data_IF_509076628766
#
_entry.id   IF_509076628766
#
_cell.length_a   1.000
_cell.length_b   1.000
_cell.length_c   1.000
_cell.angle_alpha   90.00
_cell.angle_beta   90.00
_cell.angle_gamma   90.00
#
_symmetry.space_group_name_H-M   'P 1'
#
loop_
_entity.id
_entity.type
_entity.pdbx_description
1 polymer ?
#
# COMPACT_ATOMS: atom_id res chain seq x y z
N UNK A 1 -15.48 -8.50 -18.35
CA UNK A 1 -14.78 -8.01 -18.90
C UNK A 1 -13.91 -7.12 -17.71
N UNK A 2 -12.39 -7.51 -17.50
CA UNK A 2 -11.71 -6.85 -16.12
C UNK A 2 -11.49 -5.15 -16.85
N UNK A 3 -11.17 -4.29 -15.73
CA UNK A 3 -10.42 -2.85 -16.19
C UNK A 3 -9.74 -2.91 -17.49
N UNK A 4 -8.62 -3.66 -17.29
CA UNK A 4 -7.47 -4.23 -17.92
C UNK A 4 -8.01 -4.38 -19.65
N UNK A 5 -8.84 -5.23 -20.07
CA UNK A 5 -9.14 -5.88 -20.49
C UNK A 5 -9.73 -4.75 -21.37
N UNK A 6 -10.52 -4.27 -20.95
CA UNK A 6 -11.39 -2.64 -21.57
C UNK A 6 -10.34 -1.61 -21.86
N UNK A 7 -9.27 -1.20 -21.25
CA UNK A 7 -8.60 -0.54 -21.28
C UNK A 7 -7.57 -0.81 -22.33
N UNK A 8 -7.00 -2.19 -22.68
CA UNK A 8 -6.28 -2.53 -23.60
C UNK A 8 -7.08 -2.46 -24.73
N UNK A 9 -8.24 -2.92 -24.99
CA UNK A 9 -9.18 -3.40 -26.38
C UNK A 9 -9.63 -1.58 -26.30
N UNK A 10 -9.72 -0.33 -26.05
CA UNK A 10 -10.43 0.55 -26.17
C UNK A 10 -8.98 1.71 -26.90
N UNK A 11 -7.83 1.41 -26.30
CA UNK A 11 -6.93 2.43 -26.36
C UNK A 11 -5.97 1.86 -27.65
N UNK A 12 -6.03 0.27 -27.94
CA UNK A 12 -5.38 -0.07 -28.84
C UNK A 12 -6.69 -0.04 -30.38
N UNK A 13 -7.87 -0.17 -29.88
CA UNK A 13 -8.49 -0.05 -30.92
C UNK A 13 -9.21 1.99 -31.49
N UNK A 14 -8.70 2.71 -30.41
CA UNK A 14 -8.48 4.02 -31.21
C UNK A 14 -7.25 4.52 -31.75
N UNK A 15 -5.99 3.66 -31.61
CA UNK A 15 -4.83 4.28 -32.22
C UNK A 15 -3.89 4.83 -30.94
N UNK A 16 -4.75 5.14 -29.59
CA UNK A 16 -3.55 5.71 -28.38
C UNK A 16 -2.45 4.36 -28.23
N UNK A 17 -2.56 3.35 -28.31
CA UNK A 17 -1.65 2.13 -27.99
C UNK A 17 -1.23 1.36 -28.89
N UNK A 18 -0.07 0.83 -29.13
CA UNK A 18 0.52 -0.30 -30.32
C UNK A 18 0.21 -1.44 -29.99
N UNK A 19 -0.50 -2.55 -30.85
CA UNK A 19 -0.49 -3.43 -30.41
C UNK A 19 0.81 -4.46 -30.40
N UNK A 20 0.95 -5.02 -29.38
CA UNK A 20 2.30 -5.67 -29.41
C UNK A 20 2.01 -7.23 -30.31
N UNK A 21 2.93 -7.42 -31.00
CA UNK A 21 3.19 -8.67 -32.03
C UNK A 21 2.53 -8.49 -33.92
N UNK A 22 2.68 -9.55 -34.46
CA UNK A 22 1.67 -9.09 -35.87
C UNK A 22 0.31 -9.02 -35.46
N UNK A 23 -0.66 -8.05 -35.67
CA UNK A 23 -1.86 -7.68 -35.64
C UNK A 23 -2.54 -8.41 -36.56
N UNK A 24 -3.13 -9.45 -36.85
CA UNK A 24 -3.88 -10.38 -38.37
C UNK A 24 -5.12 -9.38 -38.33
N UNK A 25 -5.72 -9.09 -39.67
CA UNK A 25 -6.51 -8.13 -40.24
C UNK A 25 -8.25 -8.52 -39.26
N UNK A 26 -8.57 -10.04 -38.41
CA UNK A 26 -9.14 -10.39 -38.22
C UNK A 26 -9.22 -10.08 -36.69
N UNK A 27 -7.94 -9.77 -36.07
CA UNK A 27 -8.04 -9.04 -34.94
C UNK A 27 -8.14 -7.81 -34.10
N UNK A 28 -7.98 -7.24 -35.57
CA UNK A 28 -8.25 -5.35 -35.40
C UNK A 28 -9.77 -5.09 -35.87
N UNK A 29 -9.92 -5.82 -36.53
CA UNK A 29 -11.68 -6.09 -37.20
C UNK A 29 -12.59 -6.64 -35.33
N UNK A 30 -12.35 -7.49 -35.11
CA UNK A 30 -12.70 -7.37 -34.06
C UNK A 30 -12.92 -6.88 -32.84
N UNK A 31 -11.86 -5.94 -32.86
CA UNK A 31 -11.59 -5.07 -31.94
C UNK A 31 -12.30 -3.53 -32.56
N UNK A 32 -12.47 -3.08 -33.09
CA UNK A 32 -13.29 -2.49 -33.96
C UNK A 32 -14.95 -2.90 -33.58
N UNK A 33 -14.91 -3.74 -33.75
CA UNK A 33 -16.43 -4.24 -33.48
C UNK A 33 -16.75 -4.23 -32.06
N UNK A 34 -15.81 -4.36 -30.74
CA UNK A 34 -15.49 -4.59 -29.47
C UNK A 34 -15.94 -3.36 -29.58
N UNK A 35 -15.07 -2.23 -29.90
CA UNK A 35 -15.48 -0.40 -29.50
C UNK A 35 -16.52 -0.40 -29.64
N UNK A 36 -17.11 -0.50 -30.50
CA UNK A 36 -18.65 -0.02 -31.23
C UNK A 36 -19.51 -0.55 -30.65
N UNK A 37 -19.30 -1.72 -29.86
CA UNK A 37 -20.59 -2.43 -28.91
C UNK A 37 -20.12 -1.39 -27.52
N UNK A 38 -18.88 -1.28 -26.87
CA UNK A 38 -18.74 -0.67 -25.86
C UNK A 38 -18.93 0.27 -25.98
N UNK A 39 -18.30 1.17 -26.79
CA UNK A 39 -18.61 3.08 -26.87
C UNK A 39 -19.85 3.44 -27.08
N UNK A 40 -19.73 2.97 -28.03
CA UNK A 40 -21.26 3.87 -29.16
C UNK A 40 -22.00 2.45 -29.43
N UNK A 41 -23.51 2.30 -29.30
CA UNK A 41 -24.22 3.23 -28.11
C UNK A 41 -23.81 3.31 -26.57
N UNK A 42 -22.73 2.98 -25.67
CA UNK A 42 -22.69 2.36 -24.88
C UNK A 42 -23.50 1.65 -24.31
N UNK A 43 -23.01 1.57 -22.45
CA UNK A 43 -24.03 1.29 -21.31
C UNK A 43 -24.45 2.37 -21.32
N UNK A 44 -26.02 2.46 -20.55
CA UNK A 44 -26.93 3.27 -19.95
C UNK A 44 -26.30 4.11 -18.76
N UNK A 45 -25.55 2.85 -17.93
CA UNK A 45 -24.90 3.23 -16.99
C UNK A 45 -23.78 2.67 -16.42
N UNK A 46 -22.72 3.11 -15.83
CA UNK A 46 -21.00 3.19 -15.78
C UNK A 46 -20.97 3.05 -14.16
N UNK A 47 -20.80 2.27 -13.65
CA UNK A 47 -20.23 1.78 -12.23
C UNK A 47 -18.58 1.89 -11.95
N UNK A 48 -17.97 2.62 -11.59
CA UNK A 48 -16.50 2.66 -10.99
C UNK A 48 -16.56 1.78 -9.93
N UNK A 49 -15.85 0.61 -9.74
CA UNK A 49 -15.55 0.55 -7.94
C UNK A 49 -14.36 1.06 -7.61
N UNK A 50 -13.54 1.16 -6.46
CA UNK A 50 -12.63 1.97 -6.71
C UNK A 50 -12.20 2.69 -6.86
N UNK A 51 -13.22 3.84 -7.07
CA UNK A 51 -13.07 5.18 -7.67
C UNK A 51 -11.81 5.60 -7.93
N UNK A 52 -10.57 5.62 -6.46
CA UNK A 52 -9.66 5.80 -6.10
C UNK A 52 -8.81 5.31 -7.78
N UNK A 53 -8.72 4.68 -8.24
CA UNK A 53 -7.98 4.05 -9.89
C UNK A 53 -8.09 5.16 -10.69
N UNK A 54 -8.89 5.86 -10.79
CA UNK A 54 -8.73 6.97 -11.76
C UNK A 54 -8.34 8.33 -11.10
N UNK A 55 -7.06 8.17 -10.31
CA UNK A 55 -6.08 9.49 -9.58
C UNK A 55 -6.05 10.52 -10.97
N UNK A 56 -5.42 10.05 -12.20
CA UNK A 56 -4.79 11.10 -13.08
C UNK A 56 -6.12 11.35 -14.09
N UNK A 57 -6.00 12.26 -14.03
CA UNK A 57 -6.60 12.59 -15.64
C UNK A 57 -6.23 12.37 -16.97
N UNK A 58 -5.09 12.02 -17.00
CA UNK A 58 -3.99 11.32 -17.88
C UNK A 58 -4.03 10.25 -18.05
N UNK A 59 -4.33 9.50 -17.24
CA UNK A 59 -4.90 8.23 -16.85
C UNK A 59 -4.42 7.14 -17.96
N UNK A 60 -4.53 6.52 -18.60
CA UNK A 60 -5.09 5.48 -19.42
C UNK A 60 -5.87 4.47 -19.14
N UNK A 61 -6.33 4.54 -18.52
CA UNK A 61 -8.03 4.11 -18.24
C UNK A 61 -8.72 5.40 -18.22
N UNK A 62 -8.42 6.62 -17.84
CA UNK A 62 -9.52 7.78 -17.96
C UNK A 62 -9.57 7.89 -19.11
N UNK A 63 -8.50 7.77 -20.24
CA UNK A 63 -8.69 7.96 -21.49
C UNK A 63 -9.44 6.98 -21.95
N UNK A 64 -9.46 5.68 -21.44
CA UNK A 64 -9.95 4.84 -22.25
C UNK A 64 -11.46 5.27 -22.44
N UNK A 65 -12.28 5.18 -20.53
CA UNK A 65 -13.34 5.56 -20.07
C UNK A 65 -13.65 6.94 -20.48
N UNK A 66 -13.07 7.73 -21.69
CA UNK A 66 -13.47 9.05 -22.02
C UNK A 66 -14.50 8.95 -23.28
N UNK A 67 -13.65 7.11 -23.99
CA UNK A 67 -14.49 7.26 -24.92
C UNK A 67 -15.72 6.28 -24.96
N UNK A 68 -16.47 6.45 -23.31
CA UNK A 68 -17.92 5.45 -23.83
C UNK A 68 -18.95 6.35 -23.43
N UNK A 69 -19.51 6.45 -24.41
CA UNK A 69 -20.92 7.38 -24.19
C UNK A 69 -21.79 6.53 -23.07
N UNK A 70 -22.49 7.56 -22.15
CA UNK A 70 -23.17 7.14 -21.48
C UNK A 70 -23.85 8.24 -20.70
N UNK A 71 -25.32 8.09 -20.21
CA UNK A 71 -26.49 8.88 -19.39
C UNK A 71 -25.76 9.14 -17.95
N UNK A 72 -25.35 7.79 -17.40
CA UNK A 72 -25.07 7.78 -16.20
C UNK A 72 -23.91 7.49 -15.60
N UNK A 73 -22.82 7.98 -14.75
CA UNK A 73 -21.52 7.70 -14.12
C UNK A 73 -21.51 7.24 -12.51
N UNK A 74 -21.65 6.69 -11.78
CA UNK A 74 -21.84 6.49 -10.40
C UNK A 74 -19.97 6.26 -10.43
N UNK A 75 -19.37 6.45 -9.58
CA UNK A 75 -18.08 5.91 -8.49
C UNK A 75 -18.31 6.02 -6.89
N UNK A 76 -17.59 4.70 -7.35
CA UNK A 76 -17.93 4.13 -5.63
C UNK A 76 -16.37 4.41 -5.04
N UNK A 77 -16.02 5.20 -3.86
CA UNK A 77 -14.61 4.99 -3.45
C UNK A 77 -15.00 4.98 -1.33
N UNK A 78 -13.57 4.41 -1.09
CA UNK A 78 -13.68 4.30 0.48
C UNK A 78 -12.90 5.77 1.10
N UNK A 79 -12.51 6.30 -0.68
CA UNK A 79 -11.56 7.86 0.04
C UNK A 79 -12.17 9.18 -0.17
N UNK A 80 -13.04 9.53 0.22
CA UNK A 80 -14.17 10.67 0.12
C UNK A 80 -12.85 11.77 -0.17
N UNK A 81 -12.22 12.32 0.29
CA UNK A 81 -11.96 13.96 0.21
C UNK A 81 -10.71 14.20 0.83
N UNK A 82 -9.67 13.76 1.36
CA UNK A 82 -9.13 14.12 2.21
C UNK A 82 -7.76 14.04 1.94
N UNK A 83 -6.83 13.78 1.00
CA UNK A 83 -5.41 13.91 0.72
C UNK A 83 -5.13 14.07 -0.71
N UNK A 84 -5.82 14.57 -1.98
CA UNK A 84 -5.62 14.73 -2.88
C UNK A 84 -6.60 15.60 -3.72
N UNK A 85 -6.66 16.84 -3.46
CA UNK A 85 -8.07 17.41 -4.26
C UNK A 85 -8.24 17.36 -5.92
N UNK A 86 -7.09 17.11 -6.41
CA UNK A 86 -6.78 17.03 -7.84
C UNK A 86 -7.46 15.49 -8.26
N UNK A 87 -7.24 14.69 -7.32
CA UNK A 87 -7.80 13.16 -8.11
C UNK A 87 -9.92 13.67 -7.78
N UNK A 88 -9.84 14.11 -6.60
CA UNK A 88 -11.40 14.51 -6.46
C UNK A 88 -11.94 15.17 -7.82
N UNK A 89 -11.04 16.38 -8.21
CA UNK A 89 -11.62 16.96 -9.39
C UNK A 89 -11.60 15.94 -10.66
N UNK A 90 -10.80 14.81 -10.55
CA UNK A 90 -11.14 14.00 -11.86
C UNK A 90 -11.91 13.00 -11.60
N UNK A 91 -12.26 12.45 -10.31
CA UNK A 91 -13.40 11.70 -10.11
C UNK A 91 -14.91 12.30 -10.58
N UNK A 92 -14.89 13.99 -9.52
CA UNK A 92 -15.64 14.82 -10.21
C UNK A 92 -16.30 15.22 -11.74
N UNK A 93 -15.02 15.21 -12.33
CA UNK A 93 -15.04 15.55 -13.91
C UNK A 93 -15.45 14.42 -14.81
N UNK A 94 -14.99 13.17 -14.15
CA UNK A 94 -15.40 12.28 -14.50
C UNK A 94 -16.83 11.60 -14.52
N UNK A 95 -18.20 11.96 -13.72
CA UNK A 95 -19.06 11.69 -13.16
C UNK A 95 -19.97 12.36 -13.65
N UNK A 96 -19.57 13.81 -13.99
CA UNK A 96 -20.07 14.81 -14.62
C UNK A 96 -19.33 16.02 -15.09
N UNK A 97 -18.76 15.82 -16.47
CA UNK A 97 -17.72 16.83 -16.94
C UNK A 97 -18.16 18.20 -17.37
N UNK A 98 -16.81 19.02 -17.10
CA UNK A 98 -17.15 20.32 -16.85
C UNK A 98 -17.60 20.87 -15.24
N UNK A 99 -18.23 20.26 -14.10
CA UNK A 99 -19.18 20.44 -13.48
C UNK A 99 -18.31 22.11 -12.51
N UNK A 100 -17.00 21.34 -12.38
CA UNK A 100 -16.10 22.13 -11.30
C UNK A 100 -15.40 23.51 -12.46
N UNK A 101 -15.42 23.63 -13.26
CA UNK A 101 -14.52 23.51 -14.43
C UNK A 101 -13.41 23.35 -14.90
N UNK A 102 -11.91 23.56 -15.23
CA UNK A 102 -11.05 23.34 -15.72
C UNK A 102 -10.28 23.10 -14.58
N UNK A 103 -9.35 22.06 -14.90
CA UNK A 103 -8.49 21.45 -13.73
C UNK A 103 -7.40 22.90 -13.19
N UNK A 104 -7.43 24.06 -13.98
CA UNK A 104 -6.60 25.10 -13.30
C UNK A 104 -7.39 25.89 -12.60
N UNK A 105 -8.37 26.11 -13.30
CA UNK A 105 -9.72 27.19 -12.55
C UNK A 105 -9.80 26.26 -11.27
N UNK A 106 -10.56 25.16 -11.21
CA UNK A 106 -10.63 24.34 -9.79
C UNK A 106 -8.91 24.73 -8.66
N UNK A 107 -8.06 24.21 -9.03
CA UNK A 107 -7.04 24.78 -8.67
C UNK A 107 -6.49 25.85 -8.01
N UNK A 108 -6.63 27.02 -8.73
CA UNK A 108 -7.01 28.47 -8.24
C UNK A 108 -8.18 28.85 -7.18
N UNK A 109 -9.00 28.33 -7.67
CA UNK A 109 -10.30 28.30 -7.05
C UNK A 109 -10.48 27.67 -5.58
N UNK A 110 -9.82 26.44 -5.44
CA UNK A 110 -10.02 25.73 -4.20
C UNK A 110 -8.89 24.83 -4.02
N UNK A 111 -7.55 24.12 -4.65
CA UNK A 111 -6.42 23.69 -3.81
C UNK A 111 -5.42 24.74 -3.46
N UNK A 112 -5.31 25.52 -4.12
CA UNK A 112 -4.31 26.60 -3.71
C UNK A 112 -4.52 27.50 -2.55
N UNK A 113 -5.80 28.05 -2.20
CA UNK A 113 -6.01 28.52 -1.37
C UNK A 113 -6.53 27.34 -0.08
N UNK A 114 -6.51 26.49 -0.50
CA UNK A 114 -6.71 25.58 0.46
C UNK A 114 -5.88 24.72 1.22
N UNK A 115 -4.98 24.00 0.17
CA UNK A 115 -3.51 23.89 0.83
C UNK A 115 -2.41 25.26 1.52
N UNK A 116 -2.81 26.05 1.02
CA UNK A 116 -1.92 27.38 1.79
C UNK A 116 -2.53 27.51 3.31
N UNK A 117 -3.93 27.55 3.48
CA UNK A 117 -3.98 27.10 4.70
C UNK A 117 -3.78 26.44 5.50
N UNK A 118 -3.25 25.57 5.45
CA UNK A 118 -2.97 24.09 5.84
C UNK A 118 -1.72 23.91 6.54
N UNK A 119 -0.66 24.69 6.12
CA UNK A 119 0.98 24.83 6.71
C UNK A 119 0.93 25.11 7.89
N UNK A 120 2.27 24.72 8.99
CA UNK A 120 2.27 25.21 10.19
C UNK A 120 2.55 26.80 10.20
N UNK A 121 3.19 27.08 8.90
CA UNK A 121 3.45 28.55 9.38
C UNK A 121 2.84 29.80 8.58
N UNK A 122 0.91 28.82 8.14
CA UNK A 122 0.04 29.92 7.16
C UNK A 122 -0.54 30.92 7.98
N UNK A 123 -0.64 31.52 7.67
CA UNK A 123 -1.00 33.55 7.97
C UNK A 123 -2.42 33.37 8.12
N UNK A 124 -2.90 33.80 9.36
CA UNK A 124 -4.55 33.91 9.70
C UNK A 124 -4.87 34.11 8.58
N UNK A 125 -5.13 34.69 7.85
CA UNK A 125 -5.98 35.21 6.59
C UNK A 125 -6.03 34.11 5.54
N UNK A 126 -5.05 33.28 5.40
CA UNK A 126 -4.69 32.05 4.69
C UNK A 126 -5.76 30.72 5.24
N UNK A 127 -5.76 30.73 6.56
CA UNK A 127 -6.37 29.73 7.37
C UNK A 127 -7.62 30.05 7.38
N UNK A 128 -8.67 31.53 7.17
CA UNK A 128 -9.87 31.77 6.98
C UNK A 128 -10.20 31.45 5.66
N UNK A 129 -9.09 32.00 4.48
CA UNK A 129 -9.45 31.30 3.20
C UNK A 129 -9.61 30.41 3.03
N UNK A 130 -8.95 29.08 3.55
CA UNK A 130 -9.06 27.47 3.26
C UNK A 130 -10.25 27.23 3.73
N UNK A 131 -10.52 27.89 5.23
CA UNK A 131 -11.94 26.92 5.64
C UNK A 131 -13.04 27.50 4.86
N UNK A 132 -13.06 28.96 4.23
CA UNK A 132 -13.99 29.25 3.87
C UNK A 132 -14.02 28.37 2.18
N UNK A 133 -13.01 28.47 1.43
CA UNK A 133 -13.12 27.14 0.22
C UNK A 133 -13.20 26.21 0.54
N UNK A 134 -12.93 25.40 1.34
CA UNK A 134 -13.10 24.11 2.11
C UNK A 134 -15.07 24.06 1.80
N UNK A 135 -15.81 24.96 2.58
CA UNK A 135 -16.88 25.03 3.32
C UNK A 135 -17.90 25.12 1.59
N UNK A 136 -17.11 26.39 0.37
CA UNK A 136 -17.71 26.48 -0.60
C UNK A 136 -17.91 25.02 -1.38
N UNK A 137 -16.66 24.47 -1.46
CA UNK A 137 -16.62 23.13 -2.20
C UNK A 137 -17.40 21.84 -1.57
N UNK A 138 -17.11 21.71 -0.22
CA UNK A 138 -18.43 20.72 0.15
C UNK A 138 -19.70 20.90 -0.07
N UNK A 139 -20.49 22.32 -0.17
CA UNK A 139 -21.80 22.98 -0.69
C UNK A 139 -21.98 22.36 -1.75
N UNK A 140 -21.20 23.10 -2.48
CA UNK A 140 -21.35 22.61 -3.93
C UNK A 140 -21.52 21.17 -4.45
N UNK A 141 -20.69 20.52 -4.09
CA UNK A 141 -20.63 18.87 -4.12
C UNK A 141 -21.93 17.90 -3.41
N UNK A 142 -22.32 18.60 -2.75
CA UNK A 142 -23.55 18.28 -1.63
C UNK A 142 -24.44 16.94 -2.66
N UNK A 143 -24.16 17.47 -3.52
CA UNK A 143 -25.51 16.96 -4.73
C UNK A 143 -25.42 16.24 -5.50
N UNK A 144 -23.95 15.65 -5.76
CA UNK A 144 -23.28 14.88 -6.04
C UNK A 144 -22.51 13.56 -5.47
N UNK A 145 -21.99 14.32 -4.27
CA UNK A 145 -21.14 13.36 -3.69
C UNK A 145 -22.51 13.17 -2.30
N UNK A 146 -22.68 11.79 -2.18
CA UNK A 146 -23.19 10.83 -1.10
C UNK A 146 -21.58 10.41 0.07
N UNK A 147 -21.73 10.62 1.01
CA UNK A 147 -21.15 10.33 2.02
C UNK A 147 -22.08 10.19 3.64
N UNK A 148 -21.67 8.79 3.47
CA UNK A 148 -22.02 8.30 4.86
C UNK A 148 -20.55 7.63 5.96
N UNK A 149 -20.21 8.05 7.12
CA UNK A 149 -19.23 7.64 7.61
C UNK A 149 -19.75 6.50 8.76
N UNK A 150 -18.51 6.30 9.25
CA UNK A 150 -18.64 4.96 9.94
C UNK A 150 -19.94 5.08 11.73
N UNK A 151 -20.12 6.56 11.53
CA UNK A 151 -21.44 6.75 12.56
C UNK A 151 -22.42 6.02 12.56
N UNK A 152 -23.04 5.86 11.40
CA UNK A 152 -24.00 4.55 10.49
C UNK A 152 -23.96 3.59 11.41
N UNK A 153 -22.73 2.95 11.93
CA UNK A 153 -22.41 1.47 11.85
C UNK A 153 -21.90 1.11 13.77
N UNK A 154 -21.73 2.39 14.47
CA UNK A 154 -20.73 2.59 15.81
C UNK A 154 -22.07 1.71 16.54
N UNK A 155 -23.39 1.88 16.64
CA UNK A 155 -24.69 1.04 16.97
C UNK A 155 -24.21 -0.66 16.63
N UNK A 156 -24.02 -1.01 15.78
CA UNK A 156 -23.88 -2.27 14.98
C UNK A 156 -22.68 -2.91 14.88
N UNK A 157 -21.02 -1.92 15.31
CA UNK A 157 -20.06 -2.88 15.53
C UNK A 157 -19.65 -2.08 16.90
N UNK A 158 -18.73 -3.34 17.54
CA UNK A 158 -17.67 -3.18 18.87
C UNK A 158 -17.15 -1.79 18.92
N UNK A 159 -16.46 -1.09 19.67
CA UNK A 159 -15.73 0.16 19.72
C UNK A 159 -14.83 -0.27 19.25
N UNK A 160 -14.14 0.49 18.15
CA UNK A 160 -12.37 0.48 18.49
C UNK A 160 -11.63 1.11 18.96
N UNK A 161 -10.67 0.46 19.05
CA UNK A 161 -9.54 1.22 20.17
C UNK A 161 -8.35 1.34 19.41
N UNK A 162 -7.45 2.57 19.00
CA UNK A 162 -6.37 2.23 18.73
C UNK A 162 -5.11 2.89 19.46
N UNK A 163 -4.08 2.26 19.58
CA UNK A 163 -3.16 2.43 20.53
C UNK A 163 -2.06 2.74 19.68
N UNK A 164 -1.02 3.75 19.95
CA UNK A 164 0.32 4.09 19.56
C UNK A 164 1.11 3.59 20.34
N UNK A 165 2.10 2.33 19.63
CA UNK A 165 3.25 2.53 20.66
C UNK A 165 4.30 2.39 20.82
N UNK A 166 5.05 3.51 21.96
CA UNK A 166 6.10 3.50 21.12
C UNK A 166 7.64 2.54 21.36
N UNK A 167 8.24 2.31 20.85
CA UNK A 167 9.31 1.28 21.14
C UNK A 167 10.65 1.22 21.02
N UNK A 168 11.86 1.59 21.99
CA UNK A 168 13.04 1.31 22.14
C UNK A 168 13.63 0.77 21.46
N UNK A 169 14.57 1.44 21.14
CA UNK A 169 15.60 0.23 19.99
C UNK A 169 16.63 -0.47 20.70
N UNK A 170 17.08 -1.28 20.11
CA UNK A 170 17.84 -2.57 20.88
C UNK A 170 19.76 -2.12 21.12
N UNK A 171 19.75 -3.05 21.73
CA UNK A 171 21.36 -2.24 22.02
C UNK A 171 22.32 -2.40 20.59
N UNK A 172 21.91 -3.12 19.66
CA UNK A 172 22.40 -3.84 18.56
C UNK A 172 21.97 -2.88 17.24
N UNK A 173 20.48 -2.03 17.47
CA UNK A 173 19.89 -1.26 16.58
C UNK A 173 20.27 0.34 16.87
N UNK A 174 20.99 0.28 18.55
CA UNK A 174 21.13 1.40 18.51
C UNK A 174 22.80 1.91 17.89
N UNK A 175 23.32 0.68 18.03
CA UNK A 175 24.89 0.58 17.25
C UNK A 175 24.99 0.69 15.81
N UNK A 176 24.30 -0.04 15.31
CA UNK A 176 23.95 0.35 13.84
C UNK A 176 23.10 1.60 13.12
N UNK A 177 22.34 2.40 14.08
CA UNK A 177 21.81 3.67 13.63
C UNK A 177 22.80 4.74 13.89
N UNK A 178 23.23 4.59 14.83
CA UNK A 178 24.64 5.52 15.27
C UNK A 178 26.03 5.42 13.74
N UNK A 179 25.92 4.27 13.56
CA UNK A 179 27.27 3.90 12.89
C UNK A 179 26.58 4.43 11.28
N UNK A 180 25.18 4.05 11.27
CA UNK A 180 24.77 4.85 9.52
C UNK A 180 24.67 6.31 9.67
N UNK A 181 24.73 6.93 10.92
CA UNK A 181 24.33 8.70 10.98
C UNK A 181 25.42 9.21 11.35
N UNK A 182 26.80 8.33 11.39
CA UNK A 182 28.39 8.66 11.29
C UNK A 182 28.60 8.81 9.75
N UNK A 183 28.21 7.78 9.28
CA UNK A 183 28.74 7.67 7.63
C UNK A 183 27.62 8.33 6.77
N UNK A 184 26.87 9.06 7.61
CA UNK A 184 25.84 9.79 6.61
C UNK A 184 24.83 9.16 5.46
N UNK A 185 23.97 9.97 5.00
CA UNK A 185 22.98 9.53 3.96
C UNK A 185 23.64 8.78 2.86
N UNK A 186 23.42 7.46 2.41
CA UNK A 186 24.01 7.04 0.94
C UNK A 186 24.41 8.36 -0.24
N UNK A 187 25.23 8.29 -0.91
CA UNK A 187 24.83 8.96 -2.10
C UNK A 187 24.94 8.32 -3.36
N UNK A 188 24.41 8.45 -4.44
CA UNK A 188 24.56 7.98 -5.91
C UNK A 188 25.29 7.52 -5.90
N UNK A 189 25.89 6.64 -6.93
CA UNK A 189 27.22 6.63 -6.93
C UNK A 189 27.79 7.20 -8.91
N UNK A 190 26.23 6.99 -9.68
CA UNK A 190 26.26 7.71 -10.95
C UNK A 190 26.48 9.19 -11.00
N UNK A 191 25.12 10.01 -10.09
CA UNK A 191 25.07 11.11 -9.54
C UNK A 191 25.66 12.26 -8.75
N UNK A 192 26.64 11.44 -8.00
CA UNK A 192 26.83 12.09 -6.61
C UNK A 192 25.62 12.72 -5.46
N UNK A 193 24.58 12.27 -6.21
CA UNK A 193 23.08 13.63 -5.29
C UNK A 193 23.10 12.64 -3.84
N UNK A 194 23.02 12.90 -2.72
CA UNK A 194 22.47 12.30 -1.88
C UNK A 194 21.19 11.29 -2.18
N UNK A 195 21.14 10.32 -1.52
CA UNK A 195 20.30 9.68 -1.82
C UNK A 195 19.39 9.29 -0.59
N UNK A 196 18.43 10.05 -0.12
CA UNK A 196 17.73 10.30 0.74
C UNK A 196 16.59 9.28 1.22
N UNK A 197 15.91 8.62 0.24
CA UNK A 197 15.15 7.20 0.16
C UNK A 197 16.04 6.34 0.62
N UNK A 198 17.35 6.27 -0.34
CA UNK A 198 18.59 4.84 0.25
C UNK A 198 18.65 4.87 1.88
N UNK A 199 18.80 6.14 2.35
CA UNK A 199 18.88 6.26 3.43
C UNK A 199 17.88 6.35 4.48
N UNK A 200 16.52 6.50 4.06
CA UNK A 200 15.21 6.22 4.54
C UNK A 200 14.67 4.65 4.72
N UNK A 201 15.46 4.13 3.76
CA UNK A 201 14.70 2.50 3.56
C UNK A 201 15.91 1.98 4.80
N UNK A 202 17.81 1.93 4.56
CA UNK A 202 18.48 1.63 5.65
C UNK A 202 17.61 1.74 7.19
N UNK A 203 17.24 3.19 7.36
CA UNK A 203 16.80 3.56 8.99
C UNK A 203 15.57 2.32 8.73
N UNK A 204 14.69 2.23 8.38
CA UNK A 204 13.91 1.37 8.47
C UNK A 204 14.43 -0.45 8.76
N UNK A 205 14.90 -0.37 7.69
CA UNK A 205 15.68 -1.88 7.80
C UNK A 205 16.19 -1.89 9.10
N UNK A 206 16.92 -0.97 9.49
CA UNK A 206 17.77 -1.01 11.36
C UNK A 206 16.54 -1.08 12.47
N UNK A 207 15.43 -0.13 12.01
CA UNK A 207 14.80 -0.09 13.06
C UNK A 207 13.78 -0.98 13.13
N UNK A 208 13.10 -2.14 12.39
CA UNK A 208 12.44 -2.95 11.74
C UNK A 208 12.82 -4.11 12.74
N UNK A 209 13.97 -4.77 12.34
CA UNK A 209 14.89 -5.72 12.63
C UNK A 209 16.23 -5.99 12.20
N UNK A 210 17.36 -6.01 12.52
CA UNK A 210 18.48 -5.98 12.27
C UNK A 210 18.61 -7.24 11.33
N UNK A 211 18.21 -8.16 11.20
CA UNK A 211 18.17 -9.30 10.13
C UNK A 211 17.92 -8.60 8.54
N UNK A 212 17.12 -7.96 8.82
CA UNK A 212 16.75 -7.42 7.27
C UNK A 212 18.18 -6.57 7.04
N UNK A 213 18.89 -6.23 7.51
CA UNK A 213 20.11 -5.21 7.08
C UNK A 213 20.84 -6.51 6.50
N UNK A 214 20.90 -7.80 7.69
CA UNK A 214 21.75 -8.55 7.68
C UNK A 214 21.79 -9.42 6.83
N UNK A 215 20.87 -9.83 6.33
CA UNK A 215 20.50 -10.26 4.94
C UNK A 215 21.14 -9.88 3.31
N UNK A 216 20.58 -8.73 4.04
CA UNK A 216 21.21 -7.74 2.30
C UNK A 216 22.35 -7.07 2.41
N UNK A 217 23.78 -7.53 3.23
CA UNK A 217 24.90 -7.29 3.40
C UNK A 217 25.40 -8.59 2.02
N UNK A 218 26.65 -7.68 1.21
CA UNK A 218 26.96 -7.93 0.38
C UNK A 218 27.87 -10.09 0.35
N UNK A 219 27.25 -10.44 -0.40
CA UNK A 219 27.39 -12.01 -0.07
C UNK A 219 26.65 -13.41 0.40
N UNK A 220 25.57 -12.43 1.12
CA UNK A 220 24.53 -13.07 1.61
C UNK A 220 23.45 -13.22 0.73
N UNK A 221 23.10 -12.50 0.35
CA UNK A 221 21.98 -12.69 -0.98
C UNK A 221 21.95 -14.31 -1.27
N UNK A 222 20.91 -14.60 -1.04
CA UNK A 222 20.13 -15.90 -1.72
C UNK A 222 19.51 -15.32 -3.32
N UNK A 223 20.37 -16.26 -3.94
CA UNK A 223 19.91 -16.33 -5.67
C UNK A 223 18.21 -16.39 -5.66
N UNK A 224 17.01 -14.97 -5.66
CA UNK A 224 15.50 -15.48 -5.58
C UNK A 224 15.28 -16.51 -6.99
N UNK A 225 14.49 -17.05 -7.02
CA UNK A 225 14.38 -17.83 -8.42
C UNK A 225 13.79 -16.87 -9.15
N UNK A 226 14.24 -17.31 -10.71
CA UNK A 226 13.51 -16.66 -11.75
C UNK A 226 12.08 -15.93 -11.69
N UNK A 227 11.87 -14.58 -11.94
CA UNK A 227 10.73 -14.00 -12.03
C UNK A 227 10.28 -15.10 -12.86
N UNK A 228 8.96 -15.94 -12.11
CA UNK A 228 7.56 -15.96 -12.98
C UNK A 228 7.11 -14.97 -13.89
N UNK A 229 7.02 -15.11 -14.89
CA UNK A 229 6.67 -14.48 -16.03
C UNK A 229 5.40 -14.20 -15.47
N UNK A 230 5.06 -13.18 -15.02
CA UNK A 230 4.12 -11.80 -14.32
C UNK A 230 4.07 -11.02 -15.25
N UNK A 231 2.58 -10.86 -15.77
CA UNK A 231 2.26 -9.86 -16.84
C UNK A 231 2.13 -8.64 -15.74
N UNK A 232 3.21 -7.53 -16.46
CA UNK A 232 3.10 -6.86 -15.92
C UNK A 232 2.18 -5.74 -15.11
N UNK A 233 1.55 -5.99 -13.91
CA UNK A 233 0.41 -4.78 -13.49
C UNK A 233 1.23 -3.61 -13.05
N UNK A 234 0.70 -2.64 -14.23
CA UNK A 234 1.34 -1.55 -13.85
C UNK A 234 -0.01 -1.01 -12.91
N UNK A 235 0.05 -1.45 -11.71
CA UNK A 235 -0.77 -0.51 -10.70
C UNK A 235 0.58 0.25 -10.28
N UNK A 236 0.27 1.06 -10.45
CA UNK A 236 1.73 2.42 -9.89
C UNK A 236 1.27 3.15 -8.77
N UNK A 237 0.65 2.16 -7.58
CA UNK A 237 0.12 2.08 -5.75
C UNK A 237 1.02 1.33 -5.18
N UNK A 238 1.94 2.41 -4.90
CA UNK A 238 3.43 2.09 -4.15
C UNK A 238 4.44 1.81 -4.74
N UNK A 239 4.94 2.91 -5.81
CA UNK A 239 6.24 2.15 -6.19
C UNK A 239 7.33 2.54 -4.99
N UNK A 240 7.34 3.42 -3.73
CA UNK A 240 7.69 2.69 -2.83
C UNK A 240 8.52 1.50 -2.14
N UNK A 241 7.55 0.73 -2.71
CA UNK A 241 7.38 -0.70 -1.68
C UNK A 241 8.75 -1.55 -2.84
N UNK A 242 8.22 -1.56 -4.16
CA UNK A 242 9.50 -1.96 -4.82
C UNK A 242 10.90 -1.21 -5.33
N UNK A 243 10.50 0.01 -4.79
CA UNK A 243 11.60 0.73 -4.45
C UNK A 243 12.53 0.21 -3.27
N UNK A 244 12.16 -0.06 -2.29
CA UNK A 244 12.61 -0.85 -1.03
C UNK A 244 13.51 -2.01 -1.40
N UNK A 245 12.69 -3.05 -1.91
CA UNK A 245 13.84 -3.87 -2.40
C UNK A 245 14.60 -4.29 -3.35
N UNK A 246 14.29 -3.58 -4.19
CA UNK A 246 15.57 -2.57 -5.27
C UNK A 246 16.42 -2.24 -4.85
N UNK A 247 16.15 -1.40 -3.91
CA UNK A 247 17.12 -0.47 -3.18
C UNK A 247 17.98 -0.79 -2.34
N UNK A 248 17.36 -1.92 -1.52
CA UNK A 248 18.17 -2.59 -0.27
C UNK A 248 18.70 -3.86 -1.11
N UNK A 249 18.46 -4.60 -2.06
CA UNK A 249 19.21 -5.29 -3.63
C UNK A 249 20.73 -4.91 -4.32
N UNK A 250 20.12 -3.35 -4.26
CA UNK A 250 21.51 -2.94 -4.65
C UNK A 250 22.23 -2.00 -3.76
N UNK A 251 22.36 -2.23 -2.64
CA UNK A 251 23.00 -1.68 -1.54
C UNK A 251 24.41 -1.87 -0.76
N UNK A 252 25.12 -3.44 -1.42
CA UNK A 252 25.74 -4.37 -0.88
C UNK A 252 26.91 -3.62 -0.55
N UNK A 253 27.59 -2.58 -1.40
CA UNK A 253 28.32 -1.57 -0.99
C UNK A 253 28.35 -0.23 0.02
N UNK A 254 26.90 -0.24 -0.02
CA UNK A 254 26.72 1.03 0.76
C UNK A 254 26.27 0.37 2.52
N UNK A 255 26.49 -1.05 2.80
CA UNK A 255 26.06 -1.37 4.09
C UNK A 255 26.96 -2.40 4.38
N UNK A 256 28.25 -1.66 3.73
CA UNK A 256 29.59 -1.97 4.65
C UNK A 256 29.88 -1.15 6.05
N UNK A 257 29.76 -0.50 6.02
CA UNK A 257 29.54 0.16 7.95
C UNK A 257 28.58 -0.71 8.86
N UNK A 258 27.74 -2.00 7.99
CA UNK A 258 26.86 -2.52 9.59
C UNK A 258 27.92 -3.74 9.56
N UNK A 259 28.70 -4.46 8.17
CA UNK A 259 29.05 -5.90 8.52
C UNK A 259 29.81 -5.92 9.76
N UNK A 260 30.80 -4.96 10.17
CA UNK A 260 31.95 -5.36 11.46
C UNK A 260 30.93 -4.81 12.74
N UNK A 261 29.61 -4.68 12.61
CA UNK A 261 28.89 -4.16 13.69
C UNK A 261 28.19 -5.69 14.22
N UNK A 262 27.89 -6.62 13.25
CA UNK A 262 27.24 -7.86 13.51
C UNK A 262 28.22 -8.77 14.10
N UNK A 263 27.65 -9.02 15.10
CA UNK A 263 28.86 -10.18 15.82
C UNK A 263 28.94 -11.70 14.94
N UNK A 264 30.59 -12.38 15.21
CA UNK A 264 30.57 -13.56 14.37
C UNK A 264 29.94 -14.30 14.24
N UNK A 265 29.22 -14.69 15.45
CA UNK A 265 28.16 -15.72 15.93
C UNK A 265 26.74 -15.07 15.81
N UNK A 266 26.42 -14.03 15.12
CA UNK A 266 25.27 -13.65 14.75
C UNK A 266 24.24 -14.30 14.40
N UNK A 267 23.52 -14.52 15.28
CA UNK A 267 22.54 -15.63 14.80
C UNK A 267 20.95 -14.75 14.44
N UNK A 268 19.69 -15.05 13.39
CA UNK A 268 18.89 -14.62 13.35
C UNK A 268 17.66 -14.78 13.78
N UNK A 269 16.67 -14.78 14.12
CA UNK A 269 15.31 -15.44 14.25
C UNK A 269 15.41 -14.78 15.69
N UNK A 270 16.31 -13.93 16.51
CA UNK A 270 16.21 -13.36 17.59
C UNK A 270 15.63 -12.24 18.23
N UNK A 271 14.80 -12.42 18.58
CA UNK A 271 13.84 -11.59 18.98
C UNK A 271 13.77 -9.90 19.74
N UNK A 272 15.00 -10.66 20.57
CA UNK A 272 15.66 -9.15 21.55
C UNK A 272 16.39 -8.26 20.81
N UNK A 273 16.67 -8.65 19.20
CA UNK A 273 17.95 -7.69 18.81
C UNK A 273 16.53 -6.63 18.03
N UNK A 274 15.46 -6.59 18.33
CA UNK A 274 14.57 -5.75 18.07
C UNK A 274 13.52 -4.95 19.05
N UNK A 275 13.61 -4.00 20.01
CA UNK A 275 12.52 -3.55 20.32
C UNK A 275 10.71 -3.82 19.81
N UNK A 276 10.57 -3.21 18.68
CA UNK A 276 9.40 -3.61 18.17
C UNK A 276 9.20 -5.33 18.15
N UNK A 277 10.07 -6.04 17.67
CA UNK A 277 9.74 -7.62 17.70
C UNK A 277 9.39 -8.14 19.23
N UNK A 278 10.39 -7.76 19.99
CA UNK A 278 9.96 -7.93 21.68
C UNK A 278 8.33 -7.80 21.46
N UNK A 279 8.33 -6.60 21.39
CA UNK A 279 6.54 -5.67 22.25
C UNK A 279 5.85 -6.64 20.96
N UNK A 280 5.81 -7.10 19.94
CA UNK A 280 5.15 -7.94 18.96
C UNK A 280 5.02 -9.42 19.75
N UNK A 281 6.27 -10.00 20.08
CA UNK A 281 5.54 -11.27 20.53
C UNK A 281 5.12 -11.31 21.66
N UNK A 282 5.11 -10.21 22.62
CA UNK A 282 4.34 -10.39 23.92
C UNK A 282 2.75 -9.98 23.63
N UNK A 283 2.82 -8.95 22.71
CA UNK A 283 1.08 -8.81 22.29
C UNK A 283 0.76 -10.23 21.05
N UNK A 284 1.39 -10.92 20.60
CA UNK A 284 0.90 -12.43 20.11
C UNK A 284 0.82 -13.24 21.03
N UNK A 285 1.58 -13.53 21.89
CA UNK A 285 1.53 -14.26 23.55
C UNK A 285 0.68 -13.97 24.15
N UNK A 286 0.01 -12.93 24.52
CA UNK A 286 -1.08 -12.73 25.10
C UNK A 286 -2.51 -12.65 24.51
N UNK A 287 -2.79 -12.48 23.09
CA UNK A 287 -3.58 -12.85 22.65
C UNK A 287 -4.12 -14.50 22.25
N UNK A 288 -2.74 -14.83 22.37
CA UNK A 288 -3.16 -16.42 21.76
C UNK A 288 -3.48 -16.95 23.06
N UNK A 289 -3.34 -15.97 24.32
CA UNK A 289 -3.50 -16.92 25.56
C UNK A 289 -5.13 -16.52 26.05
N UNK A 290 -5.63 -15.98 25.65
CA UNK A 290 -7.11 -15.42 25.37
C UNK A 290 -7.74 -15.71 24.45
N UNK A 291 -7.34 -16.00 23.56
CA UNK A 291 -7.99 -16.95 22.29
C UNK A 291 -8.01 -16.04 21.01
N UNK A 292 -7.75 -14.47 21.18
CA UNK A 292 -7.87 -13.55 20.01
C UNK A 292 -6.84 -13.72 19.10
N UNK A 293 -7.63 -13.38 17.80
CA UNK A 293 -6.45 -13.80 16.85
C UNK A 293 -6.12 -12.69 15.77
N UNK A 294 -4.83 -12.35 15.46
CA UNK A 294 -4.17 -10.96 14.69
C UNK A 294 -3.66 -11.20 13.83
N UNK A 295 -3.95 -10.05 13.19
CA UNK A 295 -3.42 -9.28 11.90
C UNK A 295 -2.34 -8.72 11.48
N UNK A 296 -1.30 -8.76 11.17
CA UNK A 296 0.14 -8.26 11.30
C UNK A 296 0.19 -7.72 9.98
N UNK A 297 0.11 -6.24 9.49
CA UNK A 297 0.66 -5.48 8.53
C UNK A 297 2.01 -4.90 8.63
N UNK A 298 2.47 -5.72 7.65
CA UNK A 298 4.31 -4.66 7.14
C UNK A 298 4.29 -4.31 5.70
N UNK A 299 4.81 -3.34 5.41
CA UNK A 299 5.13 -2.33 3.79
C UNK A 299 6.66 -3.38 3.84
N UNK A 300 7.11 -4.13 4.01
CA UNK A 300 8.45 -4.69 4.20
C UNK A 300 8.37 -6.34 3.85
N UNK A 301 8.34 -6.97 2.52
CA UNK A 301 8.90 -8.58 2.50
C UNK A 301 9.70 -9.02 3.59
N UNK A 302 11.13 -8.15 3.48
CA UNK A 302 11.92 -8.49 4.29
C UNK A 302 11.44 -8.33 6.06
N UNK A 303 10.97 -7.32 6.55
CA UNK A 303 10.25 -7.68 7.63
C UNK A 303 9.27 -8.76 7.83
N UNK A 304 8.47 -9.34 7.20
CA UNK A 304 7.98 -10.03 6.95
C UNK A 304 8.46 -11.65 7.30
N UNK A 305 9.59 -11.86 6.33
CA UNK A 305 10.23 -12.89 6.62
C UNK A 305 11.13 -13.07 7.90
N UNK A 306 11.78 -11.53 8.80
CA UNK A 306 12.44 -11.92 9.49
C UNK A 306 11.18 -12.14 10.94
N UNK A 307 9.65 -11.77 10.62
CA UNK A 307 8.91 -11.96 12.21
C UNK A 307 9.09 -13.86 11.71
N UNK A 308 8.49 -14.54 10.46
CA UNK A 308 8.62 -16.11 10.26
C UNK A 308 9.59 -16.34 10.95
N UNK A 309 10.94 -16.46 10.70
CA UNK A 309 11.91 -16.74 11.18
C UNK A 309 12.10 -16.30 12.78
N UNK A 310 11.48 -15.55 13.15
CA UNK A 310 11.23 -15.07 14.88
C UNK A 310 10.18 -16.03 15.62
N UNK A 311 8.85 -16.24 14.82
CA UNK A 311 8.54 -16.74 15.17
C UNK A 311 8.51 -19.00 15.02
N UNK A 312 9.16 -19.15 13.86
CA UNK A 312 9.36 -20.56 13.74
C UNK A 312 10.85 -20.87 14.59
N UNK A 313 11.88 -20.03 15.51
CA UNK A 313 12.86 -19.69 16.55
C UNK A 313 12.26 -19.89 17.74
N UNK A 314 11.26 -19.50 17.93
CA UNK A 314 10.07 -19.18 19.04
C UNK A 314 9.20 -20.72 19.25
N UNK A 315 8.69 -20.96 18.20
CA UNK A 315 8.28 -22.53 18.77
C UNK A 315 9.32 -23.35 18.29
N UNK A 316 10.53 -23.24 18.37
CA UNK A 316 11.22 -24.45 18.13
C UNK A 316 11.61 -24.72 19.81
N UNK A 317 11.55 -24.30 20.88
CA UNK A 317 11.52 -24.04 22.31
C UNK A 317 10.38 -24.41 23.04
N UNK A 318 9.29 -24.40 22.54
CA UNK A 318 7.77 -24.13 23.13
C UNK A 318 6.92 -25.35 22.63
N UNK A 319 6.26 -25.71 23.85
CA UNK A 319 5.32 -26.68 24.07
C UNK A 319 4.02 -26.37 23.02
N UNK A 320 4.02 -27.39 22.62
CA UNK A 320 2.15 -27.41 21.00
C UNK A 320 1.63 -25.83 21.24
N UNK A 321 0.62 -25.98 22.87
CA UNK A 321 0.04 -25.64 23.46
C UNK A 321 0.35 -23.67 23.20
N UNK A 322 1.85 -23.40 23.17
CA UNK A 322 2.19 -22.13 23.63
C UNK A 322 2.51 -21.90 22.19
N UNK A 323 2.67 -22.79 21.02
CA UNK A 323 3.26 -22.21 19.90
C UNK A 323 2.67 -21.27 19.16
N UNK A 324 2.94 -20.20 18.27
CA UNK A 324 2.43 -19.33 17.84
C UNK A 324 2.50 -19.39 16.14
N UNK A 325 1.04 -20.02 15.79
CA UNK A 325 0.59 -20.57 14.40
C UNK A 325 0.60 -18.99 12.86
N UNK A 326 1.58 -18.75 12.48
CA UNK A 326 1.44 -17.99 11.58
C UNK A 326 0.90 -18.12 9.64
N UNK A 327 -0.11 -17.71 9.20
CA UNK A 327 -0.05 -17.39 7.80
C UNK A 327 -0.20 -16.40 7.30
N UNK A 328 0.41 -16.61 6.02
CA UNK A 328 1.19 -15.61 5.12
C UNK A 328 0.09 -14.99 4.14
N UNK A 329 0.03 -13.83 3.39
CA UNK A 329 -0.44 -13.33 2.53
C UNK A 329 0.45 -12.29 2.08
N UNK A 330 0.74 -12.66 0.54
CA UNK A 330 2.12 -11.27 0.17
C UNK A 330 1.85 -11.39 -1.59
N UNK A 331 2.10 -10.56 -2.26
CA UNK A 331 2.11 -10.59 -3.73
C UNK A 331 2.06 -11.79 -4.09
N UNK A 332 2.83 -12.46 -3.67
CA UNK A 332 3.38 -14.07 -4.60
C UNK A 332 1.95 -14.71 -4.19
N UNK A 333 0.51 -14.57 -3.28
CA UNK A 333 -0.13 -15.25 -3.56
C UNK A 333 -1.14 -15.30 -3.95
N UNK A 334 -1.11 -16.42 -4.82
CA UNK A 334 -2.24 -17.03 -5.74
C UNK A 334 -3.58 -16.09 -4.84
N UNK A 335 -4.93 -15.53 -5.87
CA UNK A 335 -6.34 -15.30 -5.40
C UNK A 335 -6.85 -16.53 -4.75
N UNK A 336 -6.60 -17.97 -5.48
CA UNK A 336 -7.28 -18.71 -5.05
C UNK A 336 -6.67 -19.05 -3.34
N UNK A 337 -5.58 -18.80 -3.39
CA UNK A 337 -4.85 -19.08 -2.24
C UNK A 337 -5.03 -18.46 -0.97
N UNK A 338 -5.14 -16.80 -1.53
CA UNK A 338 -5.35 -16.16 -0.35
C UNK A 338 -6.83 -16.32 0.30
N UNK A 339 -8.00 -16.56 -0.56
CA UNK A 339 -9.30 -16.84 -0.19
C UNK A 339 -9.41 -17.74 0.91
N UNK A 340 -8.26 -18.86 0.56
CA UNK A 340 -8.17 -20.25 1.59
C UNK A 340 -7.46 -20.02 2.81
N UNK A 341 -6.44 -19.27 2.97
CA UNK A 341 -5.95 -18.68 3.72
C UNK A 341 -7.11 -18.03 4.64
N UNK A 342 -7.94 -17.01 4.45
CA UNK A 342 -8.69 -15.96 4.51
C UNK A 342 -9.84 -16.48 5.42
N UNK A 343 -10.01 -17.85 4.99
CA UNK A 343 -11.40 -18.80 5.26
C UNK A 343 -10.74 -19.65 6.46
N UNK A 344 -9.24 -19.99 6.18
CA UNK A 344 -8.59 -21.30 7.40
C UNK A 344 -8.49 -20.02 8.51
N UNK A 345 -8.11 -18.85 8.49
CA UNK A 345 -8.10 -17.59 9.55
C UNK A 345 -9.42 -17.29 10.34
N UNK A 346 -10.21 -17.72 9.57
CA UNK A 346 -11.63 -16.78 10.35
C UNK A 346 -12.53 -18.34 10.94
N UNK A 347 -12.02 -19.41 10.16
CA UNK A 347 -12.72 -20.92 10.97
C UNK A 347 -11.96 -21.15 12.80
N UNK A 348 -12.63 -20.72 13.01
CA UNK A 348 -12.41 -21.34 15.03
C UNK A 348 -11.95 -22.79 14.86
N UNK A 349 -12.22 -23.49 13.90
CA UNK A 349 -11.73 -24.84 14.84
C UNK A 349 -9.81 -25.18 14.12
N UNK A 350 -9.28 -24.00 13.48
CA UNK A 350 -7.63 -23.80 12.94
C UNK A 350 -7.11 -23.61 13.66
N UNK A 351 -6.15 -24.08 13.70
CA UNK A 351 -4.72 -23.72 14.82
C UNK A 351 -4.31 -22.43 13.93
N UNK A 352 -4.83 -21.26 14.03
CA UNK A 352 -4.52 -20.50 13.66
C UNK A 352 -4.39 -18.97 14.48
N UNK A 353 -2.74 -18.06 14.78
CA UNK A 353 -3.17 -17.16 15.73
C UNK A 353 -3.02 -15.85 15.25
N UNK A 354 -2.31 -15.94 14.20
CA UNK A 354 -1.64 -14.64 13.25
C UNK A 354 -1.91 -14.70 11.87
N UNK A 355 -2.21 -13.92 10.96
CA UNK A 355 -2.34 -13.79 9.73
C UNK A 355 -1.33 -12.40 9.23
N UNK A 356 -0.54 -12.87 8.33
CA UNK A 356 1.27 -11.91 8.22
C UNK A 356 0.48 -10.84 6.24
N UNK A 357 0.52 -10.01 6.51
CA UNK A 357 -0.05 -9.35 5.24
C UNK A 357 0.70 -7.95 4.99
N UNK A 358 1.23 -8.63 3.19
CA UNK A 358 2.14 -7.47 3.01
C UNK A 358 0.95 -6.41 2.74
N UNK A 359 0.99 -5.39 2.94
CA UNK A 359 -0.11 -3.96 2.64
C UNK A 359 -0.35 -3.97 1.18
N UNK A 360 0.35 -4.35 0.23
CA UNK A 360 0.01 -4.43 -1.05
C UNK A 360 -0.91 -5.75 -1.28
N UNK A 361 -0.90 -6.60 -0.73
CA UNK A 361 -1.66 -7.83 -0.74
C UNK A 361 -2.76 -7.63 -0.28
N UNK A 362 -3.22 -6.65 0.85
CA UNK A 362 -4.11 -6.68 1.84
C UNK A 362 -5.24 -5.56 1.39
N UNK A 363 -5.08 -4.20 0.61
CA UNK A 363 -5.62 -3.39 -0.16
C UNK A 363 -6.81 -4.11 -1.44
N UNK A 364 -6.57 -5.16 -1.70
CA UNK A 364 -7.72 -5.72 -2.38
C UNK A 364 -8.76 -6.77 -1.69
N UNK A 365 -9.22 -5.73 -0.89
CA UNK A 365 -11.10 -6.00 -0.55
C UNK A 365 -11.40 -7.49 0.45
N UNK A 366 -10.37 -7.46 1.63
CA UNK A 366 -9.98 -8.48 2.61
C UNK A 366 -11.08 -8.21 3.58
N UNK A 367 -12.25 -8.54 3.26
CA UNK A 367 -12.66 -8.61 4.97
C UNK A 367 -12.52 -9.38 6.60
N UNK A 368 -11.79 -9.06 6.90
CA UNK A 368 -11.52 -9.83 8.33
C UNK A 368 -12.42 -8.93 9.17
N UNK A 369 -14.03 -9.46 9.39
CA UNK A 369 -14.29 -8.89 10.15
C UNK A 369 -15.39 -9.77 11.35
N UNK A 370 -14.65 -10.40 12.28
CA UNK A 370 -14.69 -11.11 13.67
C UNK A 370 -15.15 -9.72 14.80
N UNK A 371 -15.57 -9.84 15.63
CA UNK A 371 -15.17 -9.09 17.11
C UNK A 371 -14.03 -9.39 17.58
N UNK A 372 -13.33 -10.33 17.56
CA UNK A 372 -11.91 -11.21 18.18
C UNK A 372 -10.67 -10.84 16.93
N UNK A 373 -11.14 -10.07 16.39
CA UNK A 373 -9.68 -9.36 15.63
C UNK A 373 -9.32 -8.44 16.36
N UNK A 374 -7.77 -8.47 16.13
CA UNK A 374 -6.57 -7.29 16.64
C UNK A 374 -6.15 -6.94 15.78
N UNK A 375 -6.33 -5.67 14.73
CA UNK A 375 -5.18 -5.37 13.76
C UNK A 375 -4.02 -4.96 14.28
N UNK A 376 -2.41 -4.97 14.19
CA UNK A 376 -1.27 -4.62 14.13
C UNK A 376 -0.73 -3.72 13.09
N UNK A 377 -0.22 -2.63 13.24
CA UNK A 377 0.81 -1.95 11.96
C UNK A 377 2.09 -2.15 12.34
N UNK A 378 2.84 -2.51 11.38
CA UNK A 378 3.90 -2.42 11.77
C UNK A 378 4.64 -1.09 11.00
N UNK A 379 4.07 0.27 10.83
CA UNK A 379 4.42 0.59 10.39
C UNK A 379 5.63 1.59 10.91
N UNK A 380 6.54 2.29 10.40
CA UNK A 380 7.21 3.23 10.65
C UNK A 380 6.46 4.77 11.02
N UNK A 381 6.32 5.07 12.02
CA UNK A 381 5.62 6.38 12.25
C UNK A 381 6.71 7.63 11.52
N UNK A 382 6.09 8.26 10.62
CA UNK A 382 6.46 9.23 10.11
C UNK A 382 6.73 10.37 11.34
N UNK A 383 7.70 10.65 11.93
CA UNK A 383 8.04 11.69 12.50
C UNK A 383 8.39 12.70 11.96
#
# INVERSE_FOLDING_TARGET
MGYEMFRNIVLQATGDEKVRGKTSADLERRMHDALACLCGPGPDLIVLDEGHRIRDAKSKLVKALSHVETRRRIILTGYPIQNHMKEYWTMVNFARPNYLGTLHEFKNRFVDPIENGQFEDSSESDIILSRKRTFILTKELSTLVLRRDAGYLHRQLPAKHEYVLLCKLSPLQVKLYKAFLRGGVPRNPTTGKIDVLGGYHISLAIVNHPDVLFDALPGKEEVPPPPATSHAVDDDVDSDIEAVEAVVRTMGHRLSFAEPLFAKDYSKGIVEHSGKMVLLLHILRECRRIGDRITVFSQSLPTLNAIQDMLDVYNTYKKDYEKIHAIRIDGSTSQQMRFSRIAQFNDRDEEVDVILISTRAGGEGTSEADARYRNLWLIPTNG
#
